data_IF_555934128808
#
_entry.id   IF_555934128808
#
_cell.length_a   1.000
_cell.length_b   1.000
_cell.length_c   1.000
_cell.angle_alpha   90.00
_cell.angle_beta   90.00
_cell.angle_gamma   90.00
#
_symmetry.space_group_name_H-M   'P 1'
#
loop_
_entity.id
_entity.type
_entity.pdbx_description
1 polymer ?
#
# COMPACT_ATOMS: atom_id res chain seq x y z
N UNK A 1 4.95 11.75 -25.27
CA UNK A 1 5.92 11.28 -24.47
C UNK A 1 6.36 13.37 -23.85
N UNK A 2 6.13 13.57 -25.18
CA UNK A 2 7.22 15.45 -24.80
C UNK A 2 6.02 15.80 -23.56
N UNK A 3 5.00 16.01 -23.57
CA UNK A 3 3.73 16.76 -22.14
C UNK A 3 3.34 16.28 -20.82
N UNK A 4 3.97 14.59 -20.71
CA UNK A 4 4.32 14.47 -19.40
C UNK A 4 5.51 15.11 -19.13
N UNK A 5 6.62 14.73 -19.47
CA UNK A 5 7.55 15.59 -19.14
C UNK A 5 7.90 16.79 -18.98
N UNK A 6 7.23 17.43 -19.50
CA UNK A 6 6.70 19.05 -18.65
C UNK A 6 5.73 18.75 -17.86
N UNK A 7 4.82 18.08 -17.65
CA UNK A 7 4.11 18.31 -16.65
C UNK A 7 4.89 17.69 -15.47
N UNK A 8 5.86 17.00 -15.20
CA UNK A 8 6.79 16.56 -14.26
C UNK A 8 7.57 17.89 -13.80
N UNK A 9 8.22 18.68 -14.30
CA UNK A 9 8.33 20.29 -14.23
C UNK A 9 7.46 20.80 -12.65
N UNK A 10 5.94 20.80 -13.06
CA UNK A 10 4.48 21.36 -12.74
C UNK A 10 3.98 20.55 -11.58
N UNK A 11 4.54 18.79 -11.33
CA UNK A 11 4.10 18.65 -9.92
C UNK A 11 4.50 17.16 -9.86
N UNK A 12 4.59 16.76 -8.17
CA UNK A 12 4.94 15.37 -8.10
C UNK A 12 4.28 14.15 -8.63
N UNK A 13 2.90 14.28 -8.37
CA UNK A 13 1.90 13.80 -8.55
C UNK A 13 2.41 12.53 -9.88
N UNK A 14 2.59 13.90 -11.35
CA UNK A 14 2.69 13.04 -12.19
C UNK A 14 3.90 12.39 -12.67
N UNK A 15 5.04 12.74 -11.88
CA UNK A 15 6.23 11.56 -11.72
C UNK A 15 5.90 10.45 -11.71
N UNK A 16 5.22 10.52 -10.69
CA UNK A 16 4.96 9.31 -9.88
C UNK A 16 4.19 8.43 -10.92
N UNK A 17 2.98 8.77 -11.69
CA UNK A 17 2.26 8.04 -12.46
C UNK A 17 3.17 7.72 -14.31
N UNK A 18 3.76 8.46 -14.38
CA UNK A 18 4.67 8.28 -15.60
C UNK A 18 5.69 7.12 -14.77
N UNK A 19 6.31 7.58 -13.31
CA UNK A 19 7.13 5.87 -13.21
C UNK A 19 6.27 5.03 -13.42
N UNK A 20 5.28 4.57 -12.99
CA UNK A 20 4.08 3.48 -12.82
C UNK A 20 4.31 2.86 -14.00
N UNK A 21 3.44 3.76 -15.17
CA UNK A 21 3.48 3.61 -17.06
C UNK A 21 4.50 3.18 -16.90
N UNK A 22 5.71 3.54 -17.07
CA UNK A 22 6.89 2.83 -17.02
C UNK A 22 7.25 1.79 -16.66
N UNK A 23 7.10 1.51 -16.03
CA UNK A 23 7.03 -0.03 -15.00
C UNK A 23 6.62 -1.07 -15.54
N UNK A 24 4.84 -0.38 -15.76
CA UNK A 24 3.81 -1.53 -15.86
C UNK A 24 4.11 -1.80 -17.45
N UNK A 25 4.75 -0.91 -18.58
CA UNK A 25 4.45 -1.01 -20.05
C UNK A 25 6.08 -1.56 -20.01
N UNK A 26 7.05 -1.58 -19.33
CA UNK A 26 8.50 -2.45 -19.38
C UNK A 26 9.09 -1.92 -20.16
N UNK A 27 8.55 -0.14 -20.45
CA UNK A 27 9.77 0.77 -21.69
C UNK A 27 10.89 0.97 -20.63
N UNK A 28 10.98 1.21 -19.28
CA UNK A 28 11.63 1.85 -18.47
C UNK A 28 11.71 1.95 -17.58
N UNK A 29 12.05 0.63 -16.68
CA UNK A 29 11.42 0.25 -15.67
C UNK A 29 12.67 1.02 -14.80
N UNK A 30 14.29 1.32 -14.97
CA UNK A 30 15.13 2.18 -14.13
C UNK A 30 14.47 3.86 -14.22
N UNK A 31 14.32 4.23 -15.00
CA UNK A 31 13.68 5.57 -14.97
C UNK A 31 12.52 5.49 -14.39
N UNK A 32 11.62 4.68 -14.34
CA UNK A 32 10.02 4.57 -13.61
C UNK A 32 10.12 4.50 -12.50
N UNK A 33 11.58 3.57 -11.94
CA UNK A 33 11.81 3.40 -10.17
C UNK A 33 12.54 4.81 -10.00
N UNK A 34 13.08 5.71 -10.62
CA UNK A 34 13.65 7.18 -10.28
C UNK A 34 12.88 7.99 -9.89
N UNK A 35 11.63 7.86 -10.90
CA UNK A 35 11.07 9.05 -10.91
C UNK A 35 9.96 8.88 -9.89
N UNK A 36 9.54 7.67 -8.99
CA UNK A 36 8.54 7.28 -8.01
C UNK A 36 9.31 7.48 -6.86
N UNK A 37 11.03 7.21 -6.64
CA UNK A 37 11.65 7.57 -5.33
C UNK A 37 11.79 8.83 -5.01
N UNK A 38 11.97 9.72 -6.40
CA UNK A 38 12.19 11.12 -6.18
C UNK A 38 11.06 11.71 -5.89
N UNK A 39 9.52 11.55 -6.51
CA UNK A 39 8.08 11.85 -5.92
C UNK A 39 7.76 11.79 -4.44
N UNK A 40 8.51 10.30 -3.83
CA UNK A 40 8.78 10.07 -2.38
C UNK A 40 9.67 10.87 -1.56
N UNK A 41 10.52 10.88 -2.12
CA UNK A 41 11.44 11.65 -1.38
C UNK A 41 11.10 13.58 -1.36
N UNK A 42 10.47 14.27 -2.12
CA UNK A 42 9.57 15.06 -2.13
C UNK A 42 8.29 15.10 -1.92
N UNK A 43 8.29 14.18 -0.85
CA UNK A 43 7.20 14.30 -0.09
C UNK A 43 5.71 13.96 -0.45
N UNK A 44 5.83 12.93 -1.69
CA UNK A 44 4.63 12.66 -2.10
C UNK A 44 3.83 11.77 -1.35
N UNK A 45 2.87 11.79 -0.99
CA UNK A 45 2.46 10.58 0.41
C UNK A 45 1.68 9.25 -0.82
N UNK A 46 1.29 9.79 -2.15
CA UNK A 46 0.79 9.10 -3.08
C UNK A 46 1.72 7.81 -2.96
N UNK A 47 3.27 8.35 -3.72
CA UNK A 47 4.24 7.94 -3.80
C UNK A 47 5.08 6.80 -2.56
N UNK A 48 4.94 7.66 -1.63
CA UNK A 48 5.53 7.00 0.20
C UNK A 48 4.41 5.16 0.04
N UNK A 49 2.91 5.31 -0.08
CA UNK A 49 2.32 4.43 -0.38
C UNK A 49 2.80 3.15 -1.60
N UNK A 50 3.18 3.95 -2.64
CA UNK A 50 2.76 3.05 -3.84
C UNK A 50 4.03 2.68 -3.54
N UNK A 51 5.41 2.69 -2.49
CA UNK A 51 6.85 2.21 -2.97
C UNK A 51 6.36 1.30 -1.32
N UNK A 52 6.01 1.58 -0.41
CA UNK A 52 5.40 0.67 0.99
C UNK A 52 5.11 -0.56 0.35
N UNK A 53 3.77 -0.18 -0.49
CA UNK A 53 2.91 -1.40 -1.22
C UNK A 53 4.12 -1.97 -1.99
N UNK A 54 4.65 -1.31 -2.75
CA UNK A 54 5.47 -2.38 -3.58
C UNK A 54 6.86 -3.50 -3.12
N UNK A 55 7.20 -2.80 -1.73
CA UNK A 55 8.18 -3.34 -0.83
C UNK A 55 7.57 -5.08 -0.14
N UNK A 56 6.35 -4.83 0.24
CA UNK A 56 5.40 -5.81 1.13
C UNK A 56 5.00 -7.01 -0.03
N UNK A 57 5.61 -8.17 -0.19
CA UNK A 57 5.48 -8.81 -1.27
C UNK A 57 3.81 -9.45 -1.10
N UNK A 58 3.35 -9.51 -0.65
CA UNK A 58 1.44 -9.78 -0.73
C UNK A 58 1.17 -8.70 -1.74
N UNK A 59 1.49 -7.73 -1.91
CA UNK A 59 1.14 -6.14 -2.87
C UNK A 59 2.00 -6.35 -4.22
N UNK A 60 2.90 -7.17 -4.12
CA UNK A 60 4.19 -6.62 -5.70
C UNK A 60 4.44 -7.00 -7.00
N UNK A 61 3.39 -6.77 -7.38
CA UNK A 61 2.47 -6.91 -8.81
C UNK A 61 3.25 -6.85 -9.87
N UNK A 62 4.42 -5.94 -9.97
CA UNK A 62 5.07 -5.47 -11.24
C UNK A 62 6.30 -6.46 -10.72
N UNK A 63 6.86 -7.62 -11.12
CA UNK A 63 7.71 -8.17 -11.22
C UNK A 63 8.85 -7.88 -10.56
N UNK A 64 9.05 -7.59 -9.15
CA UNK A 64 10.07 -7.03 -8.59
C UNK A 64 10.72 -6.07 -8.71
N UNK A 65 10.30 -4.81 -9.02
CA UNK A 65 10.95 -3.38 -9.75
C UNK A 65 11.79 -2.96 -8.27
N UNK A 66 11.12 -3.53 -7.31
CA UNK A 66 11.34 -3.09 -5.70
C UNK A 66 11.84 -4.44 -5.30
N UNK A 67 13.17 -4.43 -4.94
CA UNK A 67 12.97 -6.29 -3.73
C UNK A 67 12.53 -6.15 -3.14
N UNK A 68 11.60 -6.75 -2.31
CA UNK A 68 11.33 -7.37 -1.29
C UNK A 68 11.89 -6.79 -0.06
N UNK A 69 11.57 -6.05 0.95
CA UNK A 69 12.26 -5.35 1.86
C UNK A 69 10.73 -4.99 2.71
N UNK A 70 10.09 -5.74 3.53
CA UNK A 70 9.15 -5.47 4.20
C UNK A 70 9.24 -3.92 5.93
N UNK A 71 10.74 -4.68 6.11
CA UNK A 71 10.65 -3.50 7.06
C UNK A 71 10.62 -2.04 6.46
N UNK A 72 11.66 -1.86 5.45
CA UNK A 72 11.04 -0.43 4.73
C UNK A 72 9.61 -0.37 3.87
N UNK A 73 9.41 -1.36 3.27
CA UNK A 73 7.49 -1.01 3.41
C UNK A 73 7.10 -0.31 4.12
N UNK A 74 7.14 -1.27 5.39
CA UNK A 74 6.14 -0.59 6.73
C UNK A 74 6.83 0.67 7.12
N UNK A 75 8.13 1.15 6.99
CA UNK A 75 8.16 2.85 7.27
C UNK A 75 7.98 3.59 6.32
N UNK A 76 7.69 3.16 5.37
CA UNK A 76 7.15 4.25 3.89
C UNK A 76 5.61 4.18 3.92
N UNK A 77 5.03 3.29 4.28
CA UNK A 77 3.43 3.13 5.07
C UNK A 77 3.33 3.94 6.15
N UNK A 78 3.98 3.83 7.10
CA UNK A 78 3.57 4.67 8.10
C UNK A 78 4.35 6.26 8.01
N UNK A 79 5.25 6.76 7.47
CA UNK A 79 5.34 8.24 6.85
C UNK A 79 4.10 8.38 5.94
N UNK A 80 3.18 7.73 5.17
CA UNK A 80 2.32 8.31 4.35
C UNK A 80 1.00 8.22 5.53
N UNK A 81 0.71 7.30 6.56
CA UNK A 81 -0.27 7.34 7.24
C UNK A 81 -0.50 7.90 8.42
N UNK A 82 1.18 9.14 8.71
CA UNK A 82 1.72 10.72 9.25
C UNK A 82 0.70 11.45 8.54
N UNK A 83 0.98 11.24 7.22
CA UNK A 83 -0.01 12.26 6.58
C UNK A 83 -1.27 11.87 6.39
N UNK A 84 -2.24 11.14 6.95
CA UNK A 84 -3.03 10.77 7.04
C UNK A 84 -3.74 10.02 5.55
N UNK A 85 -3.17 9.08 5.05
CA UNK A 85 -3.01 8.70 3.78
C UNK A 85 -3.86 7.31 3.96
N UNK A 86 -5.13 7.42 3.80
CA UNK A 86 -6.00 6.19 4.12
C UNK A 86 -5.27 4.80 3.27
N UNK A 87 -5.03 4.76 1.81
CA UNK A 87 -4.23 3.67 1.79
C UNK A 87 -3.32 3.17 1.98
N UNK A 88 -2.24 3.90 2.92
CA UNK A 88 -1.46 2.95 3.53
C UNK A 88 -1.94 2.40 4.63
N UNK A 89 -3.10 3.15 5.54
CA UNK A 89 -3.71 2.84 6.36
C UNK A 89 -4.12 1.33 6.38
N UNK A 90 -5.15 0.86 5.05
CA UNK A 90 -5.75 -0.06 4.45
C UNK A 90 -4.34 -1.07 3.61
N UNK A 91 -3.14 -0.76 3.09
CA UNK A 91 -2.11 -1.71 2.95
C UNK A 91 -1.29 -2.23 4.19
N UNK A 92 -1.27 -1.02 5.12
CA UNK A 92 -0.36 -1.77 6.35
C UNK A 92 -1.30 -2.40 7.37
N UNK A 93 -2.74 -2.27 7.65
CA UNK A 93 -3.50 -2.60 8.32
C UNK A 93 -3.99 -3.96 7.75
N UNK A 94 -4.19 -4.32 6.71
CA UNK A 94 -4.57 -5.86 6.13
C UNK A 94 -3.28 -6.55 6.11
N UNK A 95 -1.70 -5.94 5.99
CA UNK A 95 -0.55 -6.98 6.14
C UNK A 95 -0.26 -7.42 7.74
N UNK A 96 -0.45 -6.12 8.64
CA UNK A 96 -0.24 -7.11 9.84
C UNK A 96 -1.14 -7.98 10.69
N UNK A 97 -2.36 -7.87 9.67
CA UNK A 97 -3.50 -8.93 10.59
C UNK A 97 -3.28 -10.44 9.22
N UNK A 98 -2.67 -10.28 7.74
CA UNK A 98 -2.17 -11.52 7.44
C UNK A 98 -0.43 -12.06 7.89
N UNK A 99 0.12 -11.32 8.09
CA UNK A 99 1.54 -11.62 8.92
C UNK A 99 1.15 -12.72 10.26
N UNK A 100 0.94 -11.80 10.53
CA UNK A 100 0.57 -12.53 12.16
C UNK A 100 -0.78 -12.65 12.80
N UNK A 101 -1.35 -13.59 11.92
CA UNK A 101 -3.64 -13.45 12.17
C UNK A 101 -3.31 -14.17 13.97
N UNK A 102 -2.73 -15.36 14.19
CA UNK A 102 -2.11 -15.89 15.99
C UNK A 102 -2.23 -14.76 16.91
N UNK A 103 -1.30 -13.30 16.75
CA UNK A 103 -0.78 -12.15 17.16
C UNK A 103 -1.89 -11.08 17.85
N UNK A 104 -2.87 -11.01 18.91
CA UNK A 104 -4.09 -10.56 18.96
C UNK A 104 -4.10 -8.69 18.88
N UNK A 105 -2.46 -8.58 19.54
CA UNK A 105 -2.47 -6.99 19.69
C UNK A 105 -2.15 -6.58 18.24
N UNK A 106 -1.14 -7.09 17.34
CA UNK A 106 -1.05 -7.03 15.52
C UNK A 106 -2.12 -6.68 15.28
N UNK A 107 -3.21 -8.56 15.25
CA UNK A 107 -4.79 -7.74 14.90
C UNK A 107 -5.62 -6.42 15.19
N UNK A 108 -5.37 -6.21 16.32
CA UNK A 108 -6.38 -5.10 16.82
C UNK A 108 -6.07 -3.87 15.94
N UNK A 109 -3.60 -3.71 15.84
CA UNK A 109 -3.82 -2.90 15.44
C UNK A 109 -4.11 -2.77 13.97
N UNK A 110 -3.95 -3.87 13.13
CA UNK A 110 -4.75 -3.54 11.54
C UNK A 110 -6.18 -3.19 11.36
N UNK A 111 -6.31 -3.96 12.53
CA UNK A 111 -8.27 -4.29 12.72
C UNK A 111 -8.37 -2.08 12.92
N UNK A 112 -8.06 -1.82 13.42
CA UNK A 112 -8.08 -0.78 14.14
C UNK A 112 -7.09 0.30 12.57
N UNK A 113 -6.69 0.52 11.92
CA UNK A 113 -6.14 1.08 10.83
C UNK A 113 -6.86 0.64 10.02
N UNK A 114 -7.21 -0.36 9.68
CA UNK A 114 -8.94 -0.68 8.59
C UNK A 114 -9.97 -0.33 9.30
N UNK A 115 -10.11 -0.12 9.77
CA UNK A 115 -11.44 0.59 10.74
C UNK A 115 -11.17 2.15 10.35
N UNK A 116 -10.25 2.88 10.42
CA UNK A 116 -10.30 4.31 10.24
C UNK A 116 -10.20 4.91 8.78
N UNK A 117 -9.29 3.44 7.86
CA UNK A 117 -9.43 3.70 6.67
C UNK A 117 -10.87 3.40 5.98
N UNK A 118 -11.62 2.64 6.54
CA UNK A 118 -13.06 2.44 5.87
C UNK A 118 -14.06 3.63 6.32
N UNK A 119 -13.75 4.15 7.46
CA UNK A 119 -14.63 5.41 8.12
C UNK A 119 -14.51 6.32 7.15
N UNK A 120 -13.83 6.71 6.61
CA UNK A 120 -13.67 7.59 5.33
C UNK A 120 -14.73 7.75 4.43
N UNK A 121 -14.98 6.55 4.11
CA UNK A 121 -15.77 6.23 2.92
C UNK A 121 -14.77 5.60 1.58
N UNK A 122 -13.75 5.16 2.11
CA UNK A 122 -12.65 4.35 0.90
C UNK A 122 -12.97 2.81 0.62
N UNK A 123 -13.95 2.72 -0.79
CA UNK A 123 -14.43 1.33 -0.63
C UNK A 123 -13.48 0.30 -0.63
N UNK A 124 -11.98 0.53 -1.28
CA UNK A 124 -11.06 -0.86 -0.59
C UNK A 124 -10.61 -1.12 0.90
N UNK A 125 -11.02 0.00 1.66
CA UNK A 125 -10.34 -0.12 2.95
C UNK A 125 -12.01 -1.05 3.65
N UNK A 126 -13.13 -0.76 3.33
CA UNK A 126 -14.62 -1.73 3.17
C UNK A 126 -14.37 -3.45 3.02
N UNK A 127 -13.95 -3.22 1.37
CA UNK A 127 -13.47 -4.74 1.31
C UNK A 127 -12.67 -5.56 1.90
N UNK A 128 -11.17 -5.03 1.91
CA UNK A 128 -10.33 -5.75 3.01
C UNK A 128 -10.75 -5.93 4.23
N UNK A 129 -11.58 -4.83 4.95
CA UNK A 129 -12.31 -5.30 6.20
C UNK A 129 -13.63 -6.16 6.50
N UNK A 130 -14.39 -5.94 5.22
CA UNK A 130 -15.11 -7.21 5.12
C UNK A 130 -14.38 -8.51 4.63
N UNK A 131 -13.59 -8.95 4.18
CA UNK A 131 -12.57 -9.83 3.76
C UNK A 131 -11.86 -10.24 4.88
N UNK A 132 -11.54 -9.63 6.32
CA UNK A 132 -10.89 -9.98 7.71
C UNK A 132 -11.78 -10.49 8.06
N UNK A 133 -13.29 -9.84 8.25
CA UNK A 133 -14.25 -10.12 9.54
C UNK A 133 -14.65 -11.28 8.91
N UNK A 134 -15.07 -11.62 7.58
CA UNK A 134 -15.56 -12.92 7.34
C UNK A 134 -14.30 -14.06 7.40
N UNK A 135 -13.16 -13.97 7.33
CA UNK A 135 -11.92 -15.09 7.41
C UNK A 135 -12.30 -14.95 9.16
N UNK A 136 -12.61 -13.71 9.98
CA UNK A 136 -12.29 -14.05 11.65
C UNK A 136 -13.54 -15.33 11.82
N UNK A 137 -14.57 -14.83 11.37
CA UNK A 137 -16.04 -15.07 11.55
C UNK A 137 -16.44 -16.88 11.15
N UNK A 138 -15.41 -16.63 10.15
CA UNK A 138 -15.21 -18.85 9.37
C UNK A 138 -14.71 -19.23 10.24
N UNK A 139 -13.74 -18.77 11.10
CA UNK A 139 -12.53 -19.15 11.79
C UNK A 139 -13.72 -19.72 13.47
N UNK A 140 -14.49 -18.61 13.66
CA UNK A 140 -15.31 -18.84 15.22
C UNK A 140 -16.66 -19.65 14.32
N UNK A 141 -16.90 -19.42 13.44
CA UNK A 141 -18.21 -20.43 12.66
C UNK A 141 -18.39 -21.72 12.64
N UNK A 142 -16.72 -22.46 12.94
CA UNK A 142 -16.22 -24.00 12.26
C UNK A 142 -16.10 -24.25 13.97
N UNK A 143 -15.57 -23.34 14.88
CA UNK A 143 -15.39 -23.54 16.23
C UNK A 143 -17.30 -24.54 16.78
N UNK A 144 -17.76 -24.09 16.31
CA UNK A 144 -19.50 -23.80 16.72
C UNK A 144 -20.07 -25.34 16.57
N UNK A 145 -20.03 -26.64 15.75
CA UNK A 145 -20.70 -27.40 15.84
C UNK A 145 -19.88 -28.47 15.97
N UNK A 146 -20.54 -29.51 17.02
CA UNK A 146 -20.27 -31.05 17.46
C UNK A 146 -19.23 -31.36 18.64
#
# INVERSE_FOLDING_TARGET
MMWLEQAIEKGNSMAMLLGIILIKKKIDVTRGKQLILKAADENTVDAMCYIGKMLIAEFNIEGNVFRKDEQQGIQWLEKAIEQRNYRAMTVQGYHLIMVSPSNSELVKRGMNLLYRAAHTGWPKAMTKLGEVLLSGTAVYGEQGKY
#
